data_IF_235498217575
#
_entry.id   IF_235498217575
#
_cell.length_a   1.000
_cell.length_b   1.000
_cell.length_c   1.000
_cell.angle_alpha   90.00
_cell.angle_beta   90.00
_cell.angle_gamma   90.00
#
_symmetry.space_group_name_H-M   'P 1'
#
loop_
_entity.id
_entity.type
_entity.pdbx_description
1 polymer ?
#
# COMPACT_ATOMS: atom_id res chain seq x y z
N UNK A 1 -24.97 21.54 14.70
CA UNK A 1 -23.15 21.57 14.33
C UNK A 1 -22.85 20.50 14.41
N UNK A 2 -21.96 19.74 13.44
CA UNK A 2 -21.76 18.62 13.98
C UNK A 2 -20.55 18.30 14.78
N UNK A 3 -19.96 17.73 15.71
CA UNK A 3 -19.28 17.44 16.78
C UNK A 3 -17.84 17.25 15.78
N UNK A 4 -16.51 17.61 16.48
CA UNK A 4 -15.34 17.39 16.40
C UNK A 4 -15.13 16.19 15.92
N UNK A 5 -14.23 15.66 14.61
CA UNK A 5 -13.83 14.24 14.61
C UNK A 5 -12.55 14.05 15.88
N UNK A 6 -12.86 13.26 16.75
CA UNK A 6 -11.09 12.57 17.65
C UNK A 6 -11.67 11.44 18.19
N UNK A 7 -10.62 11.19 17.76
CA UNK A 7 -9.78 9.94 18.34
C UNK A 7 -10.54 9.31 20.27
N UNK A 8 -10.94 8.12 19.76
CA UNK A 8 -11.16 7.85 21.50
C UNK A 8 -10.14 7.18 22.19
N UNK A 9 -10.27 7.05 23.54
CA UNK A 9 -8.89 6.80 24.42
C UNK A 9 -8.17 5.27 23.89
N UNK A 10 -9.24 4.22 23.24
CA UNK A 10 -8.26 3.21 23.25
C UNK A 10 -7.57 3.20 22.10
N UNK A 11 -8.32 3.92 20.46
CA UNK A 11 -7.27 4.45 19.83
C UNK A 11 -5.85 5.10 20.15
N UNK A 12 -6.29 5.99 21.07
CA UNK A 12 -4.67 6.77 21.50
C UNK A 12 -3.70 5.73 21.84
N UNK A 13 -4.57 4.79 23.01
CA UNK A 13 -3.59 4.16 23.91
C UNK A 13 -2.64 3.11 23.13
N UNK A 14 -3.53 3.01 21.99
CA UNK A 14 -2.42 1.33 20.89
C UNK A 14 -1.43 2.19 20.08
N UNK A 15 -2.24 3.42 19.36
CA UNK A 15 -0.88 4.51 19.06
C UNK A 15 0.25 4.79 19.57
N UNK A 16 -0.15 5.42 20.84
CA UNK A 16 1.51 5.93 22.34
C UNK A 16 2.45 4.73 22.08
N UNK A 17 1.44 3.13 22.34
CA UNK A 17 2.02 2.35 22.61
C UNK A 17 3.63 1.65 21.38
N UNK A 18 2.83 2.40 19.91
CA UNK A 18 3.82 2.11 19.22
C UNK A 18 4.48 3.77 18.63
N UNK A 19 4.38 4.28 19.05
CA UNK A 19 4.98 5.39 19.63
C UNK A 19 6.54 5.23 20.10
N UNK A 20 6.18 4.57 21.27
CA UNK A 20 7.81 4.17 22.15
C UNK A 20 9.08 3.43 21.50
N UNK A 21 8.02 2.80 20.40
CA UNK A 21 8.99 2.18 19.40
C UNK A 21 9.99 3.06 18.43
N UNK A 22 9.45 4.11 18.10
CA UNK A 22 10.08 5.21 17.25
C UNK A 22 11.37 5.24 17.94
N UNK A 23 11.52 5.20 19.25
CA UNK A 23 13.22 5.39 19.76
C UNK A 23 14.18 3.96 19.20
N UNK A 24 13.55 3.03 18.88
CA UNK A 24 14.20 1.74 18.48
C UNK A 24 15.17 2.09 16.97
N UNK A 25 16.71 1.33 17.07
CA UNK A 25 17.74 1.55 16.21
C UNK A 25 16.97 1.20 14.91
N UNK A 26 15.99 0.06 15.06
CA UNK A 26 15.39 -0.37 13.32
C UNK A 26 14.72 0.88 13.11
N UNK A 27 13.99 1.63 13.67
CA UNK A 27 13.40 2.91 13.45
C UNK A 27 13.83 3.31 12.75
N UNK A 28 15.51 4.14 13.76
CA UNK A 28 16.70 4.79 13.11
C UNK A 28 17.15 4.75 11.67
N UNK A 29 16.98 3.12 10.75
CA UNK A 29 17.51 3.25 9.64
C UNK A 29 16.70 3.42 9.22
N UNK A 30 14.99 3.07 9.62
CA UNK A 30 13.97 3.45 8.49
C UNK A 30 13.91 5.14 8.10
N UNK A 31 14.51 5.59 8.84
CA UNK A 31 14.52 7.46 9.13
C UNK A 31 15.56 7.74 8.18
N UNK A 32 16.78 7.06 8.24
CA UNK A 32 17.66 7.06 7.64
C UNK A 32 17.64 7.32 5.93
N UNK A 33 16.74 5.88 5.91
CA UNK A 33 16.35 5.50 4.48
C UNK A 33 15.19 6.69 3.59
N UNK A 34 14.71 6.79 4.78
CA UNK A 34 13.52 7.98 4.27
C UNK A 34 13.82 8.96 3.96
N UNK A 35 14.65 9.57 4.33
CA UNK A 35 15.23 10.71 4.35
C UNK A 35 16.85 10.95 3.24
N UNK A 36 17.07 9.69 3.31
CA UNK A 36 17.91 9.56 1.95
C UNK A 36 17.04 9.33 0.06
N UNK A 37 15.93 8.55 0.60
CA UNK A 37 14.86 8.89 -0.44
C UNK A 37 14.43 10.00 -0.62
N UNK A 38 14.17 11.19 0.34
CA UNK A 38 13.60 12.40 0.41
C UNK A 38 14.25 13.16 -0.58
N UNK A 39 15.64 12.84 -0.18
CA UNK A 39 16.52 13.85 -0.95
C UNK A 39 16.74 13.39 -2.38
N UNK A 40 16.53 12.20 -2.72
CA UNK A 40 16.89 11.94 -4.06
C UNK A 40 15.38 12.03 -4.99
N UNK A 41 13.94 12.47 -4.30
CA UNK A 41 13.16 12.80 -4.56
C UNK A 41 12.99 14.19 -5.20
N UNK A 42 13.48 15.46 -4.22
CA UNK A 42 13.73 16.50 -4.38
C UNK A 42 14.38 16.90 -5.42
N UNK A 43 15.80 16.16 -4.80
CA UNK A 43 17.11 16.72 -6.13
C UNK A 43 16.46 15.97 -7.67
N UNK A 44 15.92 15.15 -8.12
CA UNK A 44 15.11 14.97 -9.30
C UNK A 44 14.52 16.36 -10.25
N UNK A 45 13.33 16.74 -8.66
CA UNK A 45 12.78 17.77 -9.35
C UNK A 45 13.12 19.22 -9.60
N UNK A 46 14.32 19.26 -8.77
CA UNK A 46 15.49 20.74 -9.02
C UNK A 46 16.38 20.64 -10.05
N UNK A 47 16.60 19.02 -10.20
CA UNK A 47 17.27 19.23 -11.31
C UNK A 47 17.08 19.49 -12.65
N UNK A 48 15.47 18.58 -12.53
CA UNK A 48 14.93 18.82 -13.57
C UNK A 48 14.28 20.34 -13.89
N UNK A 49 14.44 20.80 -13.10
CA UNK A 49 13.77 22.59 -12.72
C UNK A 49 12.47 22.78 -13.18
N UNK A 50 11.73 21.41 -12.32
CA UNK A 50 10.36 20.88 -12.70
C UNK A 50 9.15 22.15 -12.12
N UNK A 51 9.73 22.79 -11.51
CA UNK A 51 8.84 24.32 -10.98
C UNK A 51 8.26 25.04 -11.94
N UNK A 52 9.90 25.10 -12.56
CA UNK A 52 9.50 25.80 -13.78
C UNK A 52 8.75 25.60 -14.58
N UNK A 53 9.10 25.39 -16.30
CA UNK A 53 8.42 24.81 -17.33
C UNK A 53 9.07 23.91 -17.65
N UNK A 54 9.76 23.14 -17.32
CA UNK A 54 10.55 21.75 -17.63
C UNK A 54 9.96 20.74 -17.64
N UNK A 55 9.29 19.84 -18.44
CA UNK A 55 8.77 18.41 -17.99
C UNK A 55 9.63 17.39 -17.57
N UNK A 56 9.26 16.33 -16.77
CA UNK A 56 10.22 15.09 -15.89
C UNK A 56 9.66 14.77 -17.49
N UNK A 57 11.39 13.72 -17.86
CA UNK A 57 11.11 12.92 -18.62
C UNK A 57 10.48 11.46 -17.96
N UNK A 58 10.09 10.37 -19.26
CA UNK A 58 9.21 9.37 -17.80
C UNK A 58 10.65 8.58 -17.26
N UNK A 59 11.93 8.94 -17.37
CA UNK A 59 12.72 8.04 -16.65
C UNK A 59 13.09 8.66 -15.54
N UNK A 60 13.13 9.87 -15.22
CA UNK A 60 12.79 10.89 -13.94
C UNK A 60 11.64 10.90 -13.12
N UNK A 61 10.43 10.08 -13.97
CA UNK A 61 9.35 9.86 -13.04
C UNK A 61 9.44 8.88 -12.56
N UNK A 62 9.96 7.57 -13.29
CA UNK A 62 10.39 6.24 -12.40
C UNK A 62 11.37 6.28 -11.78
N UNK A 63 12.33 6.99 -11.96
CA UNK A 63 13.17 7.60 -10.22
C UNK A 63 12.53 8.12 -9.35
N UNK A 64 11.30 8.69 -9.56
CA UNK A 64 10.41 9.66 -8.52
C UNK A 64 9.92 8.35 -7.81
N UNK A 65 9.06 7.44 -8.72
CA UNK A 65 8.45 5.86 -8.18
C UNK A 65 9.36 5.22 -7.25
N UNK A 66 10.70 5.24 -7.86
CA UNK A 66 11.58 4.48 -7.02
C UNK A 66 11.84 5.02 -5.74
N UNK A 67 12.16 6.46 -5.64
CA UNK A 67 12.15 7.03 -4.31
C UNK A 67 10.91 6.51 -3.13
N UNK A 68 9.81 7.33 -3.90
CA UNK A 68 8.58 7.01 -3.31
C UNK A 68 8.52 5.83 -2.62
N UNK A 69 8.34 4.74 -3.68
CA UNK A 69 8.68 3.27 -2.85
C UNK A 69 9.65 3.14 -1.55
N UNK A 70 10.57 3.59 -1.69
CA UNK A 70 11.42 3.65 -0.56
C UNK A 70 11.00 4.18 0.56
N UNK A 71 10.01 5.27 0.13
CA UNK A 71 9.57 6.26 1.55
C UNK A 71 8.33 5.53 2.09
N UNK A 72 7.94 4.96 1.52
CA UNK A 72 6.42 3.95 1.60
C UNK A 72 6.24 3.16 1.32
N UNK A 73 6.83 2.00 1.83
CA UNK A 73 7.06 0.39 1.45
C UNK A 73 6.08 -0.24 0.34
N UNK A 74 5.64 0.99 -0.05
CA UNK A 74 4.51 0.61 -1.31
C UNK A 74 4.72 0.58 -2.81
N UNK A 75 4.56 -0.89 -3.50
CA UNK A 75 5.45 -1.20 -4.48
C UNK A 75 4.20 -1.05 -5.97
N UNK A 76 3.29 -0.44 -5.70
CA UNK A 76 1.93 -0.13 -7.03
C UNK A 76 2.37 0.97 -7.64
N UNK A 77 3.25 1.63 -7.23
CA UNK A 77 2.99 2.75 -8.33
C UNK A 77 4.75 2.51 -9.18
N UNK A 78 3.27 2.48 -10.58
CA UNK A 78 4.30 2.13 -11.83
C UNK A 78 4.31 3.48 -13.15
N UNK A 79 4.51 3.21 -14.13
CA UNK A 79 4.60 3.98 -15.21
C UNK A 79 3.32 4.07 -15.90
N UNK A 80 2.56 2.90 -15.65
CA UNK A 80 0.73 3.00 -16.56
C UNK A 80 0.29 3.88 -16.19
N UNK A 81 0.44 5.23 -15.19
CA UNK A 81 -0.52 6.37 -15.40
C UNK A 81 0.00 7.35 -16.34
N UNK A 82 1.42 7.02 -16.44
CA UNK A 82 1.58 8.10 -17.88
C UNK A 82 0.92 8.10 -19.19
N UNK A 83 1.21 6.34 -19.23
CA UNK A 83 0.79 6.41 -20.14
C UNK A 83 -0.81 5.96 -20.75
N UNK A 84 -1.62 6.29 -19.75
CA UNK A 84 -3.09 6.15 -20.04
C UNK A 84 -3.51 7.72 -19.87
N UNK A 85 -2.92 8.87 -19.42
CA UNK A 85 -2.79 10.08 -19.51
C UNK A 85 -1.47 10.99 -20.82
N UNK A 86 -0.77 10.32 -21.22
CA UNK A 86 -0.02 11.56 -21.55
C UNK A 86 1.01 11.73 -20.69
N UNK A 87 2.66 11.70 -21.24
CA UNK A 87 3.78 12.68 -20.71
C UNK A 87 3.28 13.74 -19.76
N UNK A 88 2.88 14.83 -20.89
CA UNK A 88 2.52 16.17 -20.87
C UNK A 88 1.41 16.21 -20.01
N UNK A 89 0.46 15.74 -20.00
CA UNK A 89 -0.69 16.27 -19.36
C UNK A 89 -0.39 15.84 -17.59
N UNK A 90 -0.01 14.87 -17.56
CA UNK A 90 0.88 14.52 -16.15
C UNK A 90 1.72 15.01 -15.63
N UNK A 91 2.48 15.38 -16.23
CA UNK A 91 3.34 16.69 -15.50
C UNK A 91 2.95 17.43 -15.34
N UNK A 92 2.09 18.00 -16.22
CA UNK A 92 0.97 19.63 -16.26
C UNK A 92 -0.01 19.70 -14.44
N UNK A 93 -0.35 18.76 -14.52
CA UNK A 93 -1.36 17.81 -13.49
C UNK A 93 -0.49 17.72 -12.05
N UNK A 94 1.15 17.01 -12.49
CA UNK A 94 1.60 17.19 -11.10
C UNK A 94 2.41 18.26 -10.64
N UNK A 95 2.66 19.36 -11.44
CA UNK A 95 3.30 20.73 -11.08
C UNK A 95 2.41 21.14 -10.08
N UNK A 96 1.11 21.69 -10.85
CA UNK A 96 0.09 22.05 -10.20
C UNK A 96 0.11 21.26 -8.81
N UNK A 97 0.23 19.91 -9.33
CA UNK A 97 -0.27 19.66 -7.66
C UNK A 97 0.37 20.16 -6.34
N UNK A 98 1.84 19.92 -7.02
CA UNK A 98 3.75 20.24 -6.11
C UNK A 98 3.61 21.82 -6.27
N UNK A 99 3.33 22.77 -6.81
CA UNK A 99 3.98 23.87 -7.19
C UNK A 99 2.18 24.90 -7.63
N UNK A 100 1.75 24.62 -7.99
CA UNK A 100 0.40 25.47 -7.62
C UNK A 100 -0.39 26.56 -6.83
N UNK A 101 -0.99 27.47 -7.00
CA UNK A 101 -1.12 28.44 -6.30
C UNK A 101 -2.40 28.49 -5.86
N UNK A 102 -3.27 27.55 -6.88
CA UNK A 102 -4.58 27.03 -6.09
C UNK A 102 -4.80 26.81 -4.71
N UNK A 103 -5.96 26.89 -4.22
CA UNK A 103 -6.17 25.86 -2.69
C UNK A 103 -5.87 24.77 -3.20
N UNK A 104 -5.28 24.18 -1.87
CA UNK A 104 -5.03 22.32 -2.08
C UNK A 104 -5.96 21.28 -2.59
N UNK A 105 -6.99 21.63 -2.56
CA UNK A 105 -8.48 21.02 -2.64
C UNK A 105 -8.74 21.24 -3.94
N UNK A 106 -8.29 22.24 -4.63
CA UNK A 106 -8.55 22.35 -6.33
C UNK A 106 -7.64 21.48 -7.17
N UNK A 107 -6.31 21.78 -6.51
CA UNK A 107 -5.09 20.91 -6.87
C UNK A 107 -5.14 19.06 -6.95
N UNK A 108 -5.64 19.04 -5.59
CA UNK A 108 -5.76 17.25 -5.39
C UNK A 108 -7.00 16.90 -6.43
N UNK A 109 -7.84 17.31 -6.46
CA UNK A 109 -9.12 17.06 -7.17
C UNK A 109 -8.90 17.24 -8.45
N UNK A 110 -7.78 17.99 -9.21
CA UNK A 110 -7.54 17.89 -10.69
C UNK A 110 -6.30 16.88 -11.01
N UNK A 111 -5.58 16.59 -9.86
CA UNK A 111 -4.44 15.57 -10.14
C UNK A 111 -5.47 14.10 -9.91
N UNK A 112 -6.47 14.03 -8.72
CA UNK A 112 -7.05 12.79 -8.06
C UNK A 112 -8.00 12.42 -9.86
N UNK A 113 -8.51 13.46 -10.82
CA UNK A 113 -9.15 13.57 -11.99
C UNK A 113 -8.48 12.80 -12.97
N UNK A 114 -7.11 12.60 -12.80
CA UNK A 114 -6.44 11.90 -14.25
C UNK A 114 -6.88 9.92 -14.15
N UNK A 115 -6.59 9.41 -15.22
CA UNK A 115 -6.94 7.92 -15.09
C UNK A 115 -6.17 7.45 -14.50
N UNK A 116 -6.58 6.41 -13.53
CA UNK A 116 -5.38 5.35 -12.90
C UNK A 116 -4.77 6.28 -11.82
N UNK A 117 -5.16 7.56 -11.63
CA UNK A 117 -4.42 8.16 -10.43
C UNK A 117 -5.59 8.58 -9.17
N UNK A 118 -5.38 8.10 -8.36
CA UNK A 118 -6.31 7.81 -6.90
C UNK A 118 -5.77 8.62 -6.29
N UNK A 119 -6.41 8.64 -4.86
CA UNK A 119 -6.37 9.19 -3.39
C UNK A 119 -4.91 8.56 -2.81
N UNK A 120 -4.44 7.61 -3.42
CA UNK A 120 -3.44 6.39 -3.13
C UNK A 120 -2.02 7.25 -3.64
N UNK A 121 -2.30 7.48 -5.02
CA UNK A 121 -1.28 7.50 -5.85
C UNK A 121 -0.63 9.70 -5.19
N UNK A 122 -2.02 10.11 -5.31
CA UNK A 122 -1.76 11.79 -5.09
C UNK A 122 -1.09 11.86 -3.55
N UNK A 123 -1.34 11.05 -2.51
CA UNK A 123 -0.98 11.02 -0.90
C UNK A 123 0.65 11.14 -1.07
N UNK A 124 0.69 9.69 -2.05
CA UNK A 124 2.38 9.35 -2.37
C UNK A 124 3.24 10.75 -2.62
N UNK A 125 2.19 11.60 -3.90
CA UNK A 125 3.68 12.27 -4.35
C UNK A 125 3.69 13.76 -3.06
N UNK A 126 2.38 14.12 -2.55
CA UNK A 126 2.12 14.98 -1.53
C UNK A 126 3.54 14.70 -0.64
N UNK A 127 3.16 13.70 -0.03
CA UNK A 127 4.18 13.36 1.14
C UNK A 127 5.55 12.49 0.89
N UNK A 128 6.24 12.72 -0.17
CA UNK A 128 7.10 12.71 -0.97
C UNK A 128 7.72 14.12 -0.96
N UNK A 129 7.10 14.71 -1.54
CA UNK A 129 7.25 16.23 -1.29
C UNK A 129 7.63 17.02 0.02
N UNK A 130 6.58 17.04 0.64
CA UNK A 130 6.54 17.62 1.90
C UNK A 130 6.23 16.96 2.80
N UNK A 131 6.35 15.82 3.69
CA UNK A 131 6.20 15.05 4.91
C UNK A 131 5.94 15.73 5.92
N UNK A 132 6.34 17.28 6.47
CA UNK A 132 5.85 17.65 7.34
C UNK A 132 4.61 18.76 6.98
N UNK A 133 4.00 18.06 6.14
CA UNK A 133 2.47 19.08 5.71
C UNK A 133 1.48 17.79 5.08
N UNK A 134 2.42 17.05 4.28
CA UNK A 134 1.08 15.86 4.30
C UNK A 134 1.32 15.05 4.59
N UNK A 135 0.21 14.05 5.01
CA UNK A 135 0.33 12.59 5.22
C UNK A 135 0.25 11.77 3.89
N UNK A 136 0.47 10.57 4.34
CA UNK A 136 0.16 9.08 3.32
C UNK A 136 -0.98 8.54 3.81
N UNK A 137 -2.03 8.91 3.00
CA UNK A 137 -3.46 8.37 3.06
C UNK A 137 -3.94 7.09 2.71
N UNK A 138 -2.76 5.97 3.03
CA UNK A 138 -2.70 4.36 2.16
C UNK A 138 -3.35 3.43 3.56
N UNK A 139 -3.01 3.76 4.59
CA UNK A 139 -2.91 2.65 6.09
C UNK A 139 -4.29 3.27 7.42
N UNK A 140 -4.77 4.83 7.49
CA UNK A 140 -4.97 4.49 8.39
C UNK A 140 -6.74 3.77 8.58
N UNK A 141 -7.57 3.54 7.64
CA UNK A 141 -8.62 2.68 8.16
C UNK A 141 -8.42 1.17 8.16
N UNK A 142 -7.33 1.14 7.56
CA UNK A 142 -7.43 -0.41 7.31
C UNK A 142 -6.71 -0.71 9.09
N UNK A 143 -6.14 -0.32 9.56
CA UNK A 143 -5.17 -0.77 11.21
C UNK A 143 -5.62 0.31 12.48
N UNK A 144 -6.79 1.37 12.10
CA UNK A 144 -7.41 1.97 13.13
C UNK A 144 -9.13 1.66 13.02
N UNK A 145 -9.22 1.10 13.73
CA UNK A 145 -10.89 0.62 13.95
C UNK A 145 -11.76 2.13 14.29
N UNK A 146 -11.89 2.51 13.38
CA UNK A 146 -13.08 3.64 13.17
C UNK A 146 -14.24 3.32 13.07
N UNK A 147 -15.23 3.81 14.04
CA UNK A 147 -16.83 3.98 13.61
C UNK A 147 -17.26 4.72 12.71
N UNK A 148 -18.14 3.72 11.83
CA UNK A 148 -18.94 4.67 11.09
C UNK A 148 -19.17 5.93 11.68
N UNK A 149 -19.85 6.59 12.97
CA UNK A 149 -20.21 7.23 12.81
C UNK A 149 -18.81 8.79 13.20
N UNK A 150 -17.59 8.20 13.29
CA UNK A 150 -16.22 8.72 13.76
C UNK A 150 -16.04 9.47 11.93
N UNK A 151 -15.70 8.15 11.31
CA UNK A 151 -16.10 8.66 9.49
C UNK A 151 -17.19 9.25 9.40
N UNK A 152 -18.03 9.83 9.56
CA UNK A 152 -19.31 10.49 9.05
C UNK A 152 -19.03 11.93 9.65
N UNK A 153 -18.52 12.17 10.61
CA UNK A 153 -18.06 12.94 11.31
C UNK A 153 -16.61 13.95 10.64
N UNK A 154 -15.63 12.88 10.83
CA UNK A 154 -14.40 13.22 10.09
C UNK A 154 -14.93 14.07 8.31
N UNK A 155 -15.89 13.44 7.58
CA UNK A 155 -15.78 13.86 6.39
C UNK A 155 -16.52 15.05 6.83
N UNK A 156 -17.60 15.54 7.35
CA UNK A 156 -17.98 16.83 7.64
C UNK A 156 -17.14 17.67 7.77
N UNK A 157 -16.37 17.45 8.67
CA UNK A 157 -15.03 18.62 9.03
C UNK A 157 -14.10 18.32 8.39
N UNK A 158 -13.90 17.34 7.12
CA UNK A 158 -12.79 18.00 6.07
C UNK A 158 -13.59 18.45 5.06
N UNK A 159 -15.04 18.29 4.44
CA UNK A 159 -15.75 19.09 3.73
C UNK A 159 -15.80 21.10 4.26
N UNK A 160 -15.78 20.68 5.73
CA UNK A 160 -15.84 22.22 6.08
C UNK A 160 -14.55 22.62 5.95
N UNK A 161 -13.24 22.16 6.86
CA UNK A 161 -12.15 22.73 6.58
C UNK A 161 -11.21 23.14 4.96
N UNK A 162 -11.77 22.28 4.43
CA UNK A 162 -10.77 22.25 3.00
C UNK A 162 -12.02 22.56 1.75
N UNK A 163 -12.87 23.22 2.43
CA UNK A 163 -14.03 24.00 1.47
C UNK A 163 -14.28 23.21 0.32
N UNK A 164 -14.53 22.05 0.15
CA UNK A 164 -15.17 21.26 -0.51
C UNK A 164 -16.51 20.94 -1.02
N UNK A 165 -17.15 21.03 -2.20
CA UNK A 165 -18.33 20.91 -2.19
C UNK A 165 -19.12 19.04 -1.99
N UNK A 166 -19.78 19.55 -0.85
CA UNK A 166 -20.64 18.55 -0.77
C UNK A 166 -21.41 18.25 -1.52
N UNK A 167 -21.25 16.36 -2.23
CA UNK A 167 -21.43 15.47 -3.01
C UNK A 167 -22.31 14.60 -2.73
N UNK A 168 -23.83 14.20 -3.27
CA UNK A 168 -24.35 13.27 -2.96
C UNK A 168 -24.02 11.72 -3.04
N UNK A 169 -22.73 11.75 -4.10
CA UNK A 169 -22.07 10.04 -4.22
C UNK A 169 -20.59 10.20 -3.75
N UNK A 170 -20.11 9.42 -3.49
CA UNK A 170 -18.55 9.06 -2.79
C UNK A 170 -17.50 10.12 -3.73
N UNK A 171 -16.59 10.74 -3.07
CA UNK A 171 -15.73 11.80 -3.89
C UNK A 171 -14.41 11.38 -3.82
N UNK A 172 -13.45 10.91 -4.59
CA UNK A 172 -12.30 10.65 -3.90
C UNK A 172 -11.53 11.64 -3.07
N UNK A 173 -11.51 12.86 -3.79
CA UNK A 173 -11.16 14.34 -3.16
C UNK A 173 -11.81 14.20 -1.58
N UNK A 174 -12.66 14.09 -1.40
CA UNK A 174 -13.15 14.02 -0.12
C UNK A 174 -12.73 13.11 0.92
N UNK A 175 -12.86 11.68 0.63
CA UNK A 175 -11.73 10.89 0.99
C UNK A 175 -10.25 11.01 0.85
N UNK A 176 -9.42 11.68 0.27
CA UNK A 176 -8.69 11.98 0.65
C UNK A 176 -8.39 12.79 1.94
N UNK A 177 -9.21 13.86 2.02
CA UNK A 177 -9.16 14.85 2.70
C UNK A 177 -9.41 14.71 3.80
N UNK A 178 -10.60 13.65 4.28
CA UNK A 178 -10.78 13.06 5.45
C UNK A 178 -10.22 11.98 6.06
N UNK A 179 -9.22 11.23 4.87
CA UNK A 179 -8.03 10.39 5.77
C UNK A 179 -7.00 11.15 6.48
N UNK A 180 -6.92 12.52 5.54
CA UNK A 180 -5.46 13.64 6.05
C UNK A 180 -5.91 13.96 7.47
N UNK A 181 -7.31 14.39 7.41
CA UNK A 181 -7.65 15.02 8.82
C UNK A 181 -7.85 13.99 10.07
N UNK A 182 -8.13 13.02 9.64
CA UNK A 182 -7.59 11.71 10.53
C UNK A 182 -6.45 11.63 11.14
N UNK A 183 -5.31 11.60 9.70
CA UNK A 183 -3.83 10.91 10.57
C UNK A 183 -3.37 12.78 10.56
N UNK A 184 -3.97 13.92 11.04
CA UNK A 184 -3.59 14.92 11.25
C UNK A 184 -4.24 15.15 13.11
N UNK A 185 -4.89 13.92 13.27
CA UNK A 185 -5.63 13.80 14.35
C UNK A 185 -4.77 13.01 15.21
N UNK A 186 -4.42 11.62 14.57
CA UNK A 186 -3.47 10.63 15.05
C UNK A 186 -1.92 11.95 15.12
N UNK A 187 -1.40 12.71 14.58
CA UNK A 187 -0.28 13.24 14.73
C UNK A 187 -0.63 14.25 15.72
N UNK A 188 -1.54 14.76 16.15
CA UNK A 188 -1.33 15.92 17.03
C UNK A 188 -1.88 14.96 18.95
N UNK A 189 -2.74 14.07 18.71
CA UNK A 189 -3.43 13.42 20.01
C UNK A 189 -2.18 12.22 20.51
N UNK A 190 -1.10 12.15 19.37
CA UNK A 190 -0.07 11.14 19.87
C UNK A 190 0.72 11.92 20.10
N UNK A 191 1.14 13.43 20.17
CA UNK A 191 1.83 14.19 19.71
C UNK A 191 3.34 13.56 19.26
N UNK A 192 3.28 13.19 17.61
CA UNK A 192 3.98 13.09 16.18
C UNK A 192 4.83 14.14 15.96
N UNK A 193 5.94 14.06 15.37
CA UNK A 193 6.76 15.80 15.14
C UNK A 193 6.50 16.00 13.69
N UNK A 194 5.79 15.25 13.00
CA UNK A 194 5.79 14.86 11.35
C UNK A 194 5.14 13.70 10.93
N UNK A 195 4.61 13.44 9.21
CA UNK A 195 3.43 11.99 8.96
C UNK A 195 4.94 11.08 8.50
N UNK A 196 6.00 11.48 8.93
CA UNK A 196 6.97 10.16 8.52
C UNK A 196 6.60 9.30 9.79
N UNK A 197 6.44 9.71 11.03
CA UNK A 197 6.58 8.96 12.20
C UNK A 197 5.05 8.88 12.67
N UNK A 198 4.43 9.12 11.84
CA UNK A 198 2.89 8.86 11.79
C UNK A 198 2.47 7.98 10.95
N UNK A 199 3.15 7.69 10.25
CA UNK A 199 3.40 6.31 8.69
C UNK A 199 4.11 5.49 9.36
N UNK A 200 4.63 5.36 10.45
CA UNK A 200 5.39 4.56 10.83
C UNK A 200 4.92 4.02 12.37
N UNK A 201 4.32 5.02 12.93
CA UNK A 201 3.49 4.25 13.83
C UNK A 201 2.37 3.48 13.25
N UNK A 202 1.92 4.08 12.55
CA UNK A 202 0.45 2.82 11.83
C UNK A 202 0.90 1.62 10.79
N UNK A 203 1.95 1.95 10.21
CA UNK A 203 2.74 0.46 9.70
C UNK A 203 3.15 -0.65 11.00
N UNK A 204 3.70 0.13 12.19
CA UNK A 204 4.14 -0.87 13.31
C UNK A 204 2.57 -1.20 14.20
N UNK A 205 1.55 -0.88 13.64
CA UNK A 205 0.25 -1.01 13.97
C UNK A 205 -0.26 -1.91 13.33
N UNK A 206 -0.24 -1.93 12.07
CA UNK A 206 -0.53 -2.63 11.29
C UNK A 206 0.33 -4.38 10.96
N UNK A 207 1.02 -4.37 11.49
CA UNK A 207 2.49 -5.60 12.01
C UNK A 207 2.06 -6.26 12.86
N UNK A 208 1.29 -5.13 13.97
CA UNK A 208 0.36 -6.37 14.94
C UNK A 208 -0.47 -7.53 15.01
N UNK A 209 -0.68 -7.45 13.99
CA UNK A 209 -1.71 -8.80 13.31
C UNK A 209 -0.85 -9.86 12.72
N UNK A 210 0.64 -9.66 12.66
CA UNK A 210 1.62 -10.96 11.99
C UNK A 210 3.02 -10.59 13.11
N UNK A 211 2.61 -10.84 14.84
CA UNK A 211 3.30 -11.22 15.31
C UNK A 211 5.19 -11.07 15.47
N UNK A 212 5.22 -11.83 13.98
CA UNK A 212 6.71 -12.39 13.13
C UNK A 212 7.25 -11.29 12.68
N UNK A 213 6.58 -10.28 11.94
CA UNK A 213 6.58 -9.13 11.44
C UNK A 213 7.25 -7.90 11.53
N UNK A 214 7.55 -7.66 13.02
CA UNK A 214 7.09 -6.61 13.49
C UNK A 214 8.62 -6.05 13.04
N UNK A 215 9.94 -6.18 13.26
CA UNK A 215 11.24 -5.90 13.17
C UNK A 215 12.46 -5.70 11.82
N UNK A 216 11.48 -6.23 10.64
CA UNK A 216 12.98 -5.79 9.62
C UNK A 216 12.85 -5.16 9.17
N UNK A 217 14.48 -4.38 8.90
CA UNK A 217 14.00 -2.86 8.12
C UNK A 217 13.93 -2.67 6.83
N UNK A 218 13.84 -1.70 6.40
CA UNK A 218 13.42 -1.42 4.54
C UNK A 218 14.88 -2.08 4.60
N UNK A 219 14.62 -2.47 3.52
CA UNK A 219 15.69 -3.06 2.54
C UNK A 219 16.48 -4.28 2.85
N UNK A 220 16.00 -5.31 3.99
CA UNK A 220 16.17 -6.17 4.11
C UNK A 220 15.23 -7.55 3.47
N UNK A 221 15.99 -8.53 3.27
CA UNK A 221 15.33 -9.72 2.57
C UNK A 221 13.52 -9.29 2.48
N UNK A 222 13.20 -8.97 1.60
CA UNK A 222 11.17 -8.90 1.69
C UNK A 222 10.88 -10.40 1.15
N UNK A 223 10.84 -10.82 2.51
CA UNK A 223 10.63 -12.84 2.34
C UNK A 223 9.49 -12.80 1.79
N UNK A 224 8.29 -12.07 1.63
CA UNK A 224 7.31 -11.62 1.06
C UNK A 224 7.15 -11.85 -0.70
N UNK A 225 8.23 -10.45 -1.01
CA UNK A 225 8.35 -10.37 -2.13
C UNK A 225 9.58 -11.38 -2.93
N UNK A 226 10.25 -11.88 -2.11
CA UNK A 226 11.43 -13.24 -2.52
C UNK A 226 10.87 -14.58 -2.61
N UNK A 227 10.07 -15.03 -1.97
CA UNK A 227 8.66 -15.85 -1.68
C UNK A 227 8.21 -15.53 -3.07
N UNK A 228 7.85 -14.60 -3.48
CA UNK A 228 6.18 -14.66 -4.52
C UNK A 228 7.49 -14.50 -5.98
N UNK A 229 8.75 -14.01 -5.92
CA UNK A 229 9.41 -14.11 -6.65
C UNK A 229 9.86 -15.30 -7.43
N UNK A 230 10.23 -16.45 -5.80
CA UNK A 230 10.49 -17.68 -6.30
C UNK A 230 10.07 -18.23 -6.37
N UNK A 231 8.45 -18.61 -6.32
CA UNK A 231 7.43 -19.01 -6.62
C UNK A 231 7.28 -18.88 -8.22
N UNK A 232 7.69 -17.66 -8.60
CA UNK A 232 7.36 -17.45 -9.84
C UNK A 232 7.96 -17.53 -10.62
N UNK A 233 9.43 -17.66 -10.28
CA UNK A 233 10.73 -18.27 -11.10
C UNK A 233 10.52 -19.76 -10.74
N UNK A 234 9.91 -20.27 -10.47
CA UNK A 234 9.86 -22.04 -10.07
C UNK A 234 8.55 -22.34 -10.09
N UNK A 235 7.95 -22.29 -10.82
CA UNK A 235 6.50 -22.99 -10.79
C UNK A 235 6.28 -24.38 -10.85
N UNK A 236 7.09 -25.09 -11.16
CA UNK A 236 7.23 -26.50 -10.46
C UNK A 236 7.46 -26.96 -8.97
N UNK A 237 7.56 -26.01 -8.80
CA UNK A 237 7.56 -26.20 -7.08
C UNK A 237 6.12 -25.86 -6.38
N UNK A 238 5.52 -25.63 -7.00
CA UNK A 238 4.12 -25.71 -6.39
C UNK A 238 3.51 -26.80 -7.47
N UNK A 239 3.25 -27.15 -8.58
CA UNK A 239 2.72 -27.93 -9.67
C UNK A 239 3.54 -27.82 -11.18
N UNK A 240 3.79 -29.25 -11.68
CA UNK A 240 4.68 -29.02 -13.04
C UNK A 240 3.51 -28.83 -13.67
N UNK A 241 3.67 -27.91 -14.89
CA UNK A 241 3.12 -27.31 -15.89
C UNK A 241 2.70 -26.25 -15.80
N UNK A 242 2.61 -25.32 -14.65
CA UNK A 242 2.07 -24.48 -14.59
C UNK A 242 2.95 -23.22 -15.04
N UNK A 243 2.39 -21.73 -16.09
CA UNK A 243 2.78 -21.07 -16.77
C UNK A 243 1.78 -19.95 -16.40
N UNK A 244 3.41 -19.05 -15.68
CA UNK A 244 3.09 -17.74 -15.50
C UNK A 244 2.41 -16.83 -16.60
N UNK A 245 1.54 -16.15 -15.81
CA UNK A 245 0.41 -15.41 -16.48
C UNK A 245 1.05 -13.87 -16.10
N UNK A 246 1.24 -13.43 -14.58
CA UNK A 246 1.40 -12.55 -14.29
C UNK A 246 1.47 -12.60 -12.62
N UNK A 247 2.62 -11.79 -11.87
CA UNK A 247 2.87 -11.36 -10.34
C UNK A 247 2.36 -9.90 -10.62
N UNK A 248 1.53 -9.52 -9.26
CA UNK A 248 1.03 -8.28 -8.75
C UNK A 248 -0.25 -8.42 -9.98
N UNK A 249 -1.03 -9.22 -9.91
CA UNK A 249 -2.27 -9.06 -11.23
C UNK A 249 -3.35 -7.98 -10.80
N UNK A 250 -3.04 -7.23 -11.45
CA UNK A 250 -4.38 -6.57 -10.55
C UNK A 250 -5.80 -6.49 -11.22
N UNK A 251 -6.61 -6.26 -10.28
CA UNK A 251 -8.32 -6.75 -10.85
C UNK A 251 -9.13 -5.50 -10.24
N UNK A 252 -10.25 -5.22 -10.43
CA UNK A 252 -11.25 -4.17 -9.84
C UNK A 252 -11.23 -4.55 -8.01
N UNK A 253 -11.30 -5.85 -8.01
CA UNK A 253 -11.62 -6.43 -6.57
C UNK A 253 -10.25 -6.30 -5.46
N UNK A 254 -9.05 -6.33 -5.89
CA UNK A 254 -7.91 -5.91 -5.44
C UNK A 254 -6.49 -6.83 -6.24
N UNK A 255 -5.51 -6.96 -5.66
CA UNK A 255 -3.99 -7.66 -6.43
C UNK A 255 -3.97 -8.82 -6.09
N UNK A 256 -4.14 -9.80 -7.14
CA UNK A 256 -3.62 -11.20 -6.87
C UNK A 256 -1.72 -11.11 -6.69
N UNK A 257 -1.35 -11.81 -6.00
CA UNK A 257 0.02 -11.82 -5.88
C UNK A 257 0.55 -12.43 -7.10
N UNK A 258 0.25 -13.89 -7.72
CA UNK A 258 0.68 -14.26 -8.41
C UNK A 258 -0.69 -15.33 -9.20
N UNK A 259 -0.46 -14.98 -10.57
CA UNK A 259 -1.57 -15.75 -11.56
C UNK A 259 -0.68 -16.80 -12.55
N UNK A 260 -1.14 -18.15 -12.31
CA UNK A 260 -0.89 -18.73 -12.98
C UNK A 260 -1.59 -19.71 -13.91
N UNK A 261 -1.41 -20.17 -15.08
CA UNK A 261 -2.36 -20.92 -15.61
C UNK A 261 -1.56 -22.51 -15.87
N UNK A 262 -2.67 -23.29 -15.55
CA UNK A 262 -2.53 -24.99 -16.05
C UNK A 262 -2.01 -25.46 -17.34
N UNK A 263 -1.65 -26.70 -17.56
CA UNK A 263 -1.81 -27.19 -19.18
C UNK A 263 -3.14 -27.03 -19.77
N UNK A 264 -4.10 -27.02 -18.72
CA UNK A 264 -5.96 -27.28 -19.50
C UNK A 264 -6.07 -26.04 -19.44
N UNK A 265 -5.37 -24.85 -19.42
CA UNK A 265 -6.10 -23.40 -19.66
C UNK A 265 -6.57 -23.19 -18.36
N UNK A 266 -6.71 -23.62 -17.08
CA UNK A 266 -6.98 -23.33 -16.05
C UNK A 266 -6.26 -22.20 -15.03
N UNK A 267 -7.09 -21.14 -14.25
CA UNK A 267 -5.92 -20.34 -13.53
C UNK A 267 -6.17 -20.61 -11.79
N UNK A 268 -4.92 -20.49 -11.43
CA UNK A 268 -4.41 -20.40 -10.37
C UNK A 268 -3.84 -19.89 -9.99
N UNK A 269 -4.90 -18.81 -9.02
CA UNK A 269 -4.62 -17.64 -8.14
C UNK A 269 -3.58 -18.32 -7.05
N UNK A 270 -2.35 -18.07 -6.50
CA UNK A 270 -1.53 -18.01 -5.12
C UNK A 270 -1.53 -16.21 -4.60
N UNK A 271 -2.01 -16.82 -3.28
CA UNK A 271 -1.77 -15.96 -2.40
C UNK A 271 -0.69 -16.13 -1.31
N UNK A 272 0.44 -15.34 -1.10
CA UNK A 272 1.89 -15.44 -0.40
C UNK A 272 0.99 -14.52 0.98
N UNK A 273 1.70 -15.35 2.31
CA UNK A 273 1.55 -14.40 3.60
C UNK A 273 2.83 -15.18 4.13
N UNK A 274 3.55 -14.03 4.87
CA UNK A 274 4.84 -14.05 5.59
C UNK A 274 4.23 -14.98 7.44
N UNK A 275 4.83 -15.60 7.91
CA UNK A 275 4.50 -15.68 9.22
C UNK A 275 2.71 -16.52 9.08
N UNK A 276 2.38 -16.89 10.40
CA UNK A 276 1.04 -17.93 10.38
C UNK A 276 0.18 -16.98 10.22
N UNK A 277 -1.08 -17.54 9.80
CA UNK A 277 -2.04 -17.01 8.95
C UNK A 277 -3.46 -17.51 9.41
N UNK A 278 -4.29 -16.61 8.90
CA UNK A 278 -6.01 -17.06 10.08
C UNK A 278 -6.68 -16.56 8.47
N UNK A 279 -8.01 -16.89 8.81
CA UNK A 279 -9.10 -16.83 7.85
C UNK A 279 -9.66 -15.93 6.94
N UNK A 280 -8.82 -15.07 7.58
CA UNK A 280 -8.84 -13.62 6.84
C UNK A 280 -8.55 -13.58 4.99
N UNK A 281 -7.28 -14.31 5.17
CA UNK A 281 -6.51 -14.77 4.07
C UNK A 281 -7.58 -15.42 2.74
N UNK A 282 -8.76 -16.35 3.53
CA UNK A 282 -10.00 -17.06 2.77
C UNK A 282 -10.84 -15.90 2.02
N UNK A 283 -11.44 -14.83 2.41
CA UNK A 283 -11.87 -13.66 1.86
C UNK A 283 -11.08 -13.34 0.84
N UNK A 284 -10.04 -12.69 0.59
CA UNK A 284 -9.58 -12.37 -0.17
C UNK A 284 -9.16 -13.10 -1.27
N UNK A 285 -8.89 -14.27 -1.54
CA UNK A 285 -8.74 -15.35 -2.31
C UNK A 285 -9.47 -15.63 -3.29
N UNK A 286 -10.69 -15.82 -2.08
CA UNK A 286 -12.28 -16.37 -2.62
C UNK A 286 -12.50 -15.06 -3.64
N UNK A 287 -12.48 -13.84 -3.38
CA UNK A 287 -12.60 -12.62 -4.27
C UNK A 287 -12.14 -12.55 -5.63
N UNK A 288 -10.90 -13.35 -5.20
CA UNK A 288 -10.33 -13.17 -6.69
C UNK A 288 -10.87 -14.46 -7.57
N UNK A 289 -11.06 -15.87 -6.98
CA UNK A 289 -11.40 -16.60 -7.42
C UNK A 289 -12.71 -15.93 -8.38
N UNK A 290 -13.55 -15.30 -7.61
CA UNK A 290 -15.12 -15.07 -8.29
C UNK A 290 -15.05 -14.05 -9.24
N UNK A 291 -14.42 -12.93 -9.05
CA UNK A 291 -13.89 -12.34 -10.29
C UNK A 291 -13.29 -13.35 -11.21
N UNK A 292 -12.86 -13.62 -11.06
CA UNK A 292 -11.71 -14.64 -12.82
C UNK A 292 -13.21 -15.64 -13.22
N UNK A 293 -13.95 -16.11 -12.48
CA UNK A 293 -14.78 -17.51 -13.04
C UNK A 293 -15.72 -16.26 -13.47
N UNK A 294 -16.31 -15.23 -12.73
CA UNK A 294 -17.83 -14.62 -13.04
C UNK A 294 -17.31 -13.58 -14.51
N UNK A 295 -15.93 -12.81 -14.31
CA UNK A 295 -15.67 -11.56 -15.07
C UNK A 295 -14.86 -11.86 -16.37
N UNK A 296 -14.62 -12.81 -16.22
CA UNK A 296 -13.50 -13.26 -17.17
C UNK A 296 -13.72 -14.82 -17.57
N UNK A 297 -14.80 -15.55 -17.39
CA UNK A 297 -15.33 -17.23 -17.58
C UNK A 297 -14.14 -17.82 -17.58
N UNK A 298 -13.53 -17.58 -16.21
CA UNK A 298 -12.33 -18.67 -16.10
C UNK A 298 -12.26 -19.66 -15.17
N UNK A 299 -12.50 -21.04 -14.80
CA UNK A 299 -11.98 -22.02 -14.36
C UNK A 299 -10.68 -21.43 -13.36
N UNK A 300 -11.19 -21.38 -12.35
CA UNK A 300 -9.95 -20.99 -11.27
C UNK A 300 -10.38 -21.41 -9.98
N UNK A 301 -9.15 -22.00 -9.30
CA UNK A 301 -8.52 -22.48 -8.10
C UNK A 301 -7.22 -21.65 -7.38
N UNK A 302 -7.53 -22.08 -6.39
CA UNK A 302 -7.05 -20.78 -5.46
C UNK A 302 -5.56 -22.00 -4.67
N UNK A 303 -4.56 -21.06 -4.02
CA UNK A 303 -3.76 -21.77 -3.64
C UNK A 303 -2.94 -20.61 -2.57
N UNK A 304 -3.12 -20.62 -0.96
CA UNK A 304 -2.55 -20.03 0.35
C UNK A 304 -1.16 -20.58 0.18
N UNK A 305 0.20 -19.96 0.48
CA UNK A 305 1.15 -20.55 0.97
C UNK A 305 1.70 -19.62 1.68
N UNK A 306 2.01 -19.86 3.00
CA UNK A 306 1.68 -19.53 4.29
C UNK A 306 3.15 -20.37 4.76
N UNK A 307 3.89 -19.68 6.40
CA UNK A 307 4.92 -20.32 7.22
C UNK A 307 4.21 -21.17 8.10
N UNK A 308 3.06 -21.20 8.58
CA UNK A 308 1.97 -21.69 9.16
C UNK A 308 0.62 -21.72 9.58
N UNK A 309 -0.41 -21.88 9.87
CA UNK A 309 -1.64 -21.82 9.63
C UNK A 309 -2.34 -22.05 11.00
N UNK A 310 -3.58 -21.29 11.21
CA UNK A 310 -4.11 -21.83 12.76
C UNK A 310 -5.55 -22.78 12.28
N UNK A 311 -6.03 -23.24 13.52
CA UNK A 311 -7.52 -23.73 12.99
C UNK A 311 -8.35 -23.37 12.60
N UNK A 312 -8.72 -21.94 12.44
CA UNK A 312 -9.52 -21.33 11.67
C UNK A 312 -9.48 -21.13 10.35
N UNK A 313 -7.95 -21.11 9.64
CA UNK A 313 -7.64 -21.11 8.28
C UNK A 313 -8.05 -22.27 7.98
N UNK A 314 -7.92 -23.86 8.73
CA UNK A 314 -7.56 -24.72 8.18
C UNK A 314 -9.52 -25.84 8.01
N UNK A 315 -10.45 -24.57 8.90
CA UNK A 315 -11.92 -25.10 8.82
C UNK A 315 -12.23 -24.56 7.68
N UNK A 316 -11.67 -22.94 7.50
CA UNK A 316 -12.43 -22.11 6.34
C UNK A 316 -11.99 -23.02 5.28
N UNK A 317 -10.89 -23.30 5.40
CA UNK A 317 -10.41 -23.83 3.58
C UNK A 317 -11.08 -25.48 3.44
N UNK A 318 -11.42 -25.79 4.14
CA UNK A 318 -12.21 -27.39 4.53
C UNK A 318 -14.07 -27.28 3.93
N UNK A 319 -14.33 -25.95 4.63
CA UNK A 319 -15.46 -25.38 3.92
C UNK A 319 -15.61 -25.46 2.69
N UNK A 320 -14.82 -24.80 1.75
CA UNK A 320 -14.27 -24.07 0.30
C UNK A 320 -13.92 -25.60 -0.87
N UNK A 321 -14.21 -26.72 -0.36
CA UNK A 321 -14.45 -28.06 -1.03
C UNK A 321 -13.26 -28.17 -1.81
N UNK A 322 -12.14 -28.00 -1.71
CA UNK A 322 -10.90 -28.49 -1.91
C UNK A 322 -10.22 -27.57 -3.03
N UNK A 323 -11.20 -26.11 -3.62
CA UNK A 323 -11.16 -24.69 -4.67
C UNK A 323 -9.98 -24.40 -4.16
N UNK A 324 -9.63 -24.20 -2.89
CA UNK A 324 -8.66 -23.77 -2.14
C UNK A 324 -7.49 -24.39 -1.76
N UNK A 325 -6.18 -24.65 -1.96
CA UNK A 325 -5.58 -25.53 -1.31
C UNK A 325 -4.69 -24.66 -0.46
N UNK A 326 -4.15 -25.44 0.59
CA UNK A 326 -2.78 -24.30 1.64
C UNK A 326 -1.73 -25.33 1.07
N UNK A 327 -0.17 -24.73 1.25
CA UNK A 327 1.17 -25.44 1.15
C UNK A 327 1.67 -24.19 1.94
N UNK A 328 2.71 -24.80 2.74
CA UNK A 328 3.69 -24.18 3.81
C UNK A 328 5.06 -24.31 3.12
N UNK A 329 5.66 -22.68 3.34
CA UNK A 329 7.41 -22.85 2.96
C UNK A 329 7.73 -22.72 4.54
N UNK A 330 9.05 -23.34 4.53
CA UNK A 330 10.20 -22.83 5.50
C UNK A 330 11.52 -22.16 4.92
N UNK A 331 12.03 -21.28 5.03
CA UNK A 331 12.90 -20.59 4.60
C UNK A 331 14.47 -21.08 5.90
N UNK A 332 15.78 -21.33 5.21
CA UNK A 332 16.58 -21.52 6.28
C UNK A 332 18.16 -21.00 5.55
N UNK A 333 18.73 -20.66 6.19
CA UNK A 333 20.30 -19.61 5.99
C UNK A 333 21.46 -20.83 6.47
N UNK A 334 21.94 -20.57 5.49
CA UNK A 334 23.39 -21.13 6.04
C UNK A 334 24.81 -20.02 5.67
N UNK A 335 25.52 -19.88 6.75
CA UNK A 335 26.96 -19.32 6.34
C UNK A 335 27.78 -20.22 6.64
N UNK A 336 28.80 -19.88 5.43
CA UNK A 336 29.84 -20.60 4.78
C UNK A 336 31.20 -20.07 4.38
N UNK A 337 32.15 -20.81 4.78
CA UNK A 337 33.22 -20.38 4.39
C UNK A 337 33.75 -19.59 3.10
N UNK A 338 32.93 -20.94 2.44
CA UNK A 338 33.85 -21.48 0.85
C UNK A 338 32.45 -20.49 -0.17
N UNK A 339 32.43 -20.15 -1.09
CA UNK A 339 31.68 -19.37 -2.07
C UNK A 339 30.60 -20.53 -2.52
N UNK A 340 29.10 -20.45 -2.56
CA UNK A 340 27.96 -21.23 -2.89
C UNK A 340 28.27 -21.59 -4.39
N UNK A 341 29.01 -23.19 -4.48
CA UNK A 341 28.64 -23.49 -6.18
C UNK A 341 27.26 -23.08 -6.90
#
# INVERSE_FOLDING_TARGET
>A
MSGKFELNGEQIDKLKAKKELLSNSEVREWAREFDAAHLEFINILTQSNFEGENNLTEAEIDQLFKAMRRMASNRSLTLLRINENGLDEFNNALRILLYGNAPIAKRVDKFIGLKKVGNFTTSHFLYAFDPEKFSLNSLVRDVLPISAEQIDTAIENAIAKYGLDPVEQWNETINFFTDSLILEEVKNKVGLRNYMEVNFVLYLLSSEEDEDEALLPFGSISLGKDLENYIAANPQIIEPGLTLVKQQYVTPVGVIDILFKDRQGKYLVIETKKGSESDRVIGQISRYIGYLEQGENKTTRGLIVVSDADDRLIYGLHALGGKVRLKYYKVSFSITDEAPN
#
